data_IF_112084447611
#
_entry.id   IF_112084447611
#
_cell.length_a   1.000
_cell.length_b   1.000
_cell.length_c   1.000
_cell.angle_alpha   90.00
_cell.angle_beta   90.00
_cell.angle_gamma   90.00
#
_symmetry.space_group_name_H-M   'P 1'
#
loop_
_entity.id
_entity.type
_entity.pdbx_description
1 polymer ?
#
# COMPACT_ATOMS: atom_id res chain seq x y z
N UNK A 1 -33.27 18.58 -32.54
CA UNK A 1 -33.35 18.53 -31.06
C UNK A 1 -32.66 17.26 -30.74
N UNK A 2 -31.43 16.85 -31.00
CA UNK A 2 -30.54 15.65 -30.18
C UNK A 2 -30.26 15.77 -28.76
N UNK A 3 -31.06 14.98 -28.19
CA UNK A 3 -30.79 14.55 -26.79
C UNK A 3 -29.48 14.31 -26.82
N UNK A 4 -28.18 14.76 -26.38
CA UNK A 4 -27.06 14.13 -25.85
C UNK A 4 -27.16 13.36 -24.31
N UNK A 5 -26.71 12.00 -24.75
CA UNK A 5 -27.06 10.91 -23.79
C UNK A 5 -25.66 11.47 -22.89
N UNK A 6 -25.99 12.31 -21.70
CA UNK A 6 -24.70 12.69 -20.61
C UNK A 6 -24.22 11.29 -19.75
N UNK A 7 -22.82 11.23 -20.90
CA UNK A 7 -22.09 9.84 -20.06
C UNK A 7 -22.01 10.13 -18.78
N UNK A 8 -22.49 9.59 -17.36
CA UNK A 8 -21.68 9.61 -16.51
C UNK A 8 -20.38 10.07 -16.33
N UNK A 9 -19.57 11.12 -15.84
CA UNK A 9 -17.87 11.18 -16.06
C UNK A 9 -17.49 9.81 -15.04
N UNK A 10 -16.24 9.49 -14.94
CA UNK A 10 -15.79 8.49 -14.75
C UNK A 10 -15.35 9.35 -13.21
N UNK A 11 -15.74 9.20 -11.89
CA UNK A 11 -15.70 9.71 -10.71
C UNK A 11 -13.86 9.87 -10.31
N UNK A 12 -13.74 10.38 -10.26
CA UNK A 12 -12.05 10.77 -9.74
C UNK A 12 -11.95 10.36 -8.35
N UNK A 13 -10.83 9.43 -8.22
CA UNK A 13 -10.38 8.47 -7.12
C UNK A 13 -10.10 9.85 -5.55
N UNK A 14 -10.14 11.09 -6.33
CA UNK A 14 -9.63 12.07 -5.53
C UNK A 14 -9.74 12.90 -4.22
N UNK A 15 -11.28 12.33 -3.83
CA UNK A 15 -11.95 13.19 -3.03
C UNK A 15 -11.79 12.23 -1.67
N UNK A 16 -11.28 10.87 -1.68
CA UNK A 16 -11.57 10.08 -0.17
C UNK A 16 -9.53 9.61 0.11
N UNK A 17 -9.72 10.66 1.49
CA UNK A 17 -8.50 10.26 1.97
C UNK A 17 -8.70 8.96 2.82
N UNK A 18 -7.35 8.41 3.19
CA UNK A 18 -7.74 7.38 4.48
C UNK A 18 -7.89 7.84 5.45
N UNK A 19 -8.74 6.42 6.79
CA UNK A 19 -8.89 7.11 7.43
C UNK A 19 -8.10 7.95 8.74
N UNK A 20 -7.99 8.82 9.13
CA UNK A 20 -7.06 9.25 10.17
C UNK A 20 -7.36 9.23 11.57
N UNK A 21 -6.63 8.12 12.35
CA UNK A 21 -6.56 7.52 13.53
C UNK A 21 -7.11 9.28 14.43
N UNK A 22 -8.46 9.20 15.12
CA UNK A 22 -8.84 10.42 15.62
C UNK A 22 -7.96 10.97 16.92
N UNK A 23 -7.58 12.11 17.25
CA UNK A 23 -6.56 12.99 17.63
C UNK A 23 -5.13 12.88 17.59
N UNK A 24 -4.40 11.73 16.53
CA UNK A 24 -3.06 12.32 15.97
C UNK A 24 -2.45 13.08 15.09
N UNK A 25 -1.57 13.88 15.31
CA UNK A 25 -0.65 14.94 14.96
C UNK A 25 0.34 13.99 14.34
N UNK A 26 0.53 14.10 12.56
CA UNK A 26 2.20 14.02 12.11
C UNK A 26 2.95 14.68 12.83
N UNK A 27 4.31 14.10 13.25
CA UNK A 27 5.54 14.82 13.80
C UNK A 27 5.86 15.78 12.56
N UNK A 28 6.51 16.36 13.29
CA UNK A 28 7.16 17.32 12.38
C UNK A 28 8.39 17.46 11.56
N UNK A 29 8.27 17.47 10.02
CA UNK A 29 9.13 17.10 9.26
C UNK A 29 10.70 16.77 9.41
N UNK A 30 11.69 16.21 9.80
CA UNK A 30 12.93 15.92 10.00
C UNK A 30 14.18 15.11 9.32
N UNK A 31 14.83 15.89 8.63
CA UNK A 31 15.92 15.63 7.88
C UNK A 31 16.32 13.65 8.51
N UNK A 32 16.83 12.58 7.91
CA UNK A 32 17.93 11.82 8.70
C UNK A 32 18.93 12.53 9.29
N UNK A 33 19.51 13.28 8.43
CA UNK A 33 20.66 14.28 9.08
C UNK A 33 20.73 15.22 10.47
N UNK A 34 19.39 15.79 10.42
CA UNK A 34 19.14 16.23 11.65
C UNK A 34 18.92 15.74 12.89
N UNK A 35 18.07 14.73 12.70
CA UNK A 35 17.60 13.55 13.49
C UNK A 35 19.27 13.39 14.46
N UNK A 36 20.08 12.67 13.18
CA UNK A 36 21.55 12.02 13.42
C UNK A 36 22.30 12.86 14.41
N UNK A 37 22.12 14.30 14.52
CA UNK A 37 22.76 15.45 14.96
C UNK A 37 22.11 16.01 16.23
N UNK A 38 20.43 15.81 16.40
CA UNK A 38 20.45 16.16 17.77
C UNK A 38 21.12 15.15 18.83
N UNK A 39 21.19 16.05 19.84
CA UNK A 39 21.73 15.31 21.14
C UNK A 39 23.05 14.34 21.00
N UNK A 40 23.73 15.03 20.18
CA UNK A 40 25.18 14.15 19.97
C UNK A 40 26.09 13.77 21.15
N UNK A 41 25.90 14.58 22.05
CA UNK A 41 26.35 14.55 23.45
C UNK A 41 26.23 13.42 24.39
N UNK A 42 24.61 13.04 23.76
CA UNK A 42 24.03 12.03 24.43
C UNK A 42 24.32 10.33 23.86
N UNK A 43 24.99 10.02 24.75
CA UNK A 43 25.70 8.70 24.13
C UNK A 43 24.47 7.95 24.15
N UNK A 44 23.11 7.58 24.95
CA UNK A 44 22.33 6.60 24.95
C UNK A 44 21.39 6.79 23.80
N UNK A 45 21.12 8.22 23.41
CA UNK A 45 20.88 8.40 22.47
C UNK A 45 21.17 8.43 21.21
N UNK A 46 22.77 8.13 21.01
CA UNK A 46 23.28 8.05 19.74
C UNK A 46 23.48 6.87 19.44
N UNK A 47 23.10 5.74 20.51
CA UNK A 47 23.52 4.02 20.42
C UNK A 47 21.89 3.66 20.05
N UNK A 48 20.85 4.71 20.39
CA UNK A 48 19.21 4.36 20.15
C UNK A 48 19.27 4.94 18.79
N UNK A 49 19.17 5.71 17.90
CA UNK A 49 19.18 6.02 16.50
C UNK A 49 19.92 5.49 15.91
N UNK A 50 21.61 4.64 16.35
CA UNK A 50 22.36 3.48 15.60
C UNK A 50 21.35 2.58 15.60
N UNK A 51 20.72 2.44 16.44
CA UNK A 51 19.73 0.86 16.85
C UNK A 51 18.73 0.85 15.68
N UNK A 52 18.24 2.35 15.44
CA UNK A 52 16.56 2.13 14.64
C UNK A 52 17.26 2.39 13.28
N UNK A 53 18.33 3.00 12.91
CA UNK A 53 18.56 3.53 11.58
C UNK A 53 19.50 2.76 11.18
N UNK A 54 20.10 2.25 11.54
CA UNK A 54 22.14 1.35 11.19
C UNK A 54 22.29 2.37 10.52
N UNK A 55 23.63 1.90 9.50
CA UNK A 55 23.75 2.89 8.41
C UNK A 55 23.31 3.65 7.68
N UNK A 56 22.06 4.16 7.52
CA UNK A 56 20.98 4.67 7.04
C UNK A 56 21.56 5.77 6.26
N UNK A 57 22.60 6.85 7.03
CA UNK A 57 23.10 7.56 5.81
C UNK A 57 23.88 7.20 4.99
N UNK A 58 24.67 6.40 4.68
CA UNK A 58 25.44 5.83 3.47
C UNK A 58 24.64 4.97 2.52
N UNK A 59 23.96 4.47 2.95
CA UNK A 59 23.04 3.61 1.89
C UNK A 59 21.32 4.42 1.17
N UNK A 60 22.06 5.40 -0.11
CA UNK A 60 20.82 6.11 -0.55
C UNK A 60 21.21 5.14 -2.05
N UNK A 61 19.73 5.09 -1.95
CA UNK A 61 19.31 3.91 -2.77
C UNK A 61 19.17 4.88 -4.48
N UNK A 62 18.79 4.47 -5.29
CA UNK A 62 18.69 5.16 -6.74
C UNK A 62 16.73 5.34 -6.80
N UNK A 63 16.45 6.32 -7.43
CA UNK A 63 14.91 6.56 -7.35
C UNK A 63 14.18 7.43 -6.52
N UNK A 64 12.89 7.28 -6.39
CA UNK A 64 12.04 7.68 -5.23
C UNK A 64 12.63 7.57 -3.72
N UNK A 65 11.91 8.33 -3.11
CA UNK A 65 12.16 7.76 -1.22
C UNK A 65 11.56 6.38 -1.23
N UNK A 66 10.31 6.08 -1.31
CA UNK A 66 10.00 4.78 -1.39
C UNK A 66 9.63 4.42 -2.91
N UNK A 67 10.02 3.03 -3.23
CA UNK A 67 9.49 2.23 -4.28
C UNK A 67 9.16 0.96 -3.52
N UNK A 68 7.55 1.15 -3.87
CA UNK A 68 6.69 -0.19 -3.97
C UNK A 68 6.98 -1.04 -4.68
N UNK A 69 7.51 -2.46 -4.36
CA UNK A 69 7.94 -3.26 -5.61
C UNK A 69 6.60 -4.35 -5.88
N UNK A 70 6.31 -4.83 -4.41
CA UNK A 70 5.26 -5.50 -4.67
C UNK A 70 3.89 -6.08 -3.62
N UNK A 71 2.42 -6.47 -4.24
CA UNK A 71 1.83 -6.63 -3.19
C UNK A 71 1.29 -7.88 -3.54
N UNK A 72 1.83 -8.66 -2.29
CA UNK A 72 1.33 -10.36 -2.30
C UNK A 72 0.04 -10.77 -1.67
N UNK A 73 -0.52 -11.45 -2.07
CA UNK A 73 -2.14 -12.45 -1.67
C UNK A 73 -1.05 -13.26 -0.97
N UNK A 74 -1.16 -13.50 0.45
CA UNK A 74 -0.61 -14.75 1.14
C UNK A 74 -1.46 -15.55 1.55
N UNK A 75 -1.45 -16.92 0.82
CA UNK A 75 -2.64 -17.98 1.22
C UNK A 75 -1.88 -19.78 1.57
N UNK A 76 -2.13 -20.03 3.51
CA UNK A 76 -1.53 -20.97 3.38
C UNK A 76 -1.68 -22.37 2.40
N UNK A 77 -0.74 -23.07 2.24
CA UNK A 77 -1.07 -24.09 1.42
C UNK A 77 -0.80 -24.08 -0.17
N UNK A 78 -0.81 -22.59 -0.19
CA UNK A 78 -0.47 -22.41 -2.01
C UNK A 78 0.46 -21.38 -2.02
N UNK A 79 1.19 -21.23 -3.64
CA UNK A 79 1.62 -20.02 -3.98
C UNK A 79 1.22 -18.79 -3.36
N UNK A 80 1.76 -18.03 -3.53
CA UNK A 80 1.37 -16.30 -3.01
C UNK A 80 0.64 -16.03 -4.34
N UNK A 81 -0.09 -15.07 -4.47
CA UNK A 81 -0.51 -14.13 -5.78
C UNK A 81 0.03 -13.01 -5.77
N UNK A 82 1.11 -12.52 -6.64
CA UNK A 82 1.97 -11.45 -6.53
C UNK A 82 1.66 -10.55 -7.75
N UNK A 83 1.53 -9.28 -7.24
CA UNK A 83 1.08 -7.77 -8.08
C UNK A 83 2.92 -7.38 -8.35
N UNK A 84 2.96 -7.49 -9.41
CA UNK A 84 4.44 -6.48 -9.22
C UNK A 84 3.85 -4.61 -9.61
N UNK A 85 4.26 -4.35 -8.92
CA UNK A 85 4.29 -2.72 -9.08
C UNK A 85 5.63 -2.18 -9.42
N UNK A 86 6.61 -2.25 -9.63
CA UNK A 86 7.41 -2.07 -10.42
C UNK A 86 7.96 -2.04 -11.87
N UNK A 87 6.63 -2.88 -12.72
CA UNK A 87 6.38 -2.60 -14.35
C UNK A 87 5.26 -2.32 -14.33
N UNK A 88 4.68 -2.46 -15.94
CA UNK A 88 3.49 -1.58 -16.38
C UNK A 88 2.26 -1.73 -15.61
N UNK A 89 1.90 -0.72 -14.28
CA UNK A 89 0.62 -0.71 -14.11
C UNK A 89 -0.82 -0.41 -15.03
N UNK A 90 -0.56 -0.65 -16.25
CA UNK A 90 -1.59 -0.41 -17.00
C UNK A 90 -2.22 -1.67 -16.99
N UNK A 91 -1.63 -2.75 -17.02
CA UNK A 91 -1.74 -3.68 -17.45
C UNK A 91 -2.52 -4.61 -16.42
N UNK A 92 -2.68 -4.35 -15.54
CA UNK A 92 -3.11 -5.10 -14.01
C UNK A 92 -4.80 -4.77 -14.09
N UNK A 93 -5.25 -4.05 -14.60
CA UNK A 93 -6.74 -3.82 -14.57
C UNK A 93 -6.82 -4.99 -15.94
N UNK A 94 -6.09 -4.76 -16.89
CA UNK A 94 -6.82 -5.75 -17.55
C UNK A 94 -6.32 -7.88 -17.46
N UNK A 95 -5.97 -7.77 -16.63
CA UNK A 95 -5.12 -8.91 -16.05
C UNK A 95 -5.71 -9.27 -14.81
N UNK A 96 -7.14 -9.96 -14.79
CA UNK A 96 -7.84 -10.40 -13.59
C UNK A 96 -7.51 -11.74 -13.07
N UNK A 97 -7.00 -11.57 -11.65
CA UNK A 97 -6.60 -12.60 -10.84
C UNK A 97 -7.42 -13.40 -10.58
N UNK A 98 -7.26 -14.53 -10.40
CA UNK A 98 -8.73 -15.54 -9.54
C UNK A 98 -8.16 -15.36 -8.16
N UNK A 99 -9.65 -15.42 -7.19
CA UNK A 99 -9.47 -15.69 -5.70
C UNK A 99 -10.45 -16.42 -5.03
N UNK A 100 -9.85 -17.66 -4.87
CA UNK A 100 -11.08 -18.69 -4.20
C UNK A 100 -12.00 -18.12 -3.06
N UNK A 101 -13.27 -17.87 -2.96
CA UNK A 101 -13.87 -17.43 -1.92
C UNK A 101 -14.42 -18.18 -0.82
N UNK A 102 -14.07 -17.18 0.77
CA UNK A 102 -14.09 -18.05 1.59
C UNK A 102 -12.44 -18.43 2.52
N UNK A 103 -11.70 -17.92 1.49
CA UNK A 103 -10.23 -17.78 1.46
C UNK A 103 -9.88 -17.30 2.79
N UNK A 104 -9.15 -17.77 3.94
CA UNK A 104 -8.33 -16.65 4.49
C UNK A 104 -6.89 -16.57 3.96
N UNK A 105 -6.63 -15.33 4.02
CA UNK A 105 -5.55 -14.44 3.81
C UNK A 105 -4.64 -13.28 4.13
N UNK A 106 -3.58 -13.24 3.81
CA UNK A 106 -2.73 -11.56 4.42
C UNK A 106 -2.42 -10.99 2.90
N UNK A 107 -2.34 -9.64 2.85
CA UNK A 107 -1.57 -9.07 2.61
C UNK A 107 -0.45 -8.92 2.83
N UNK A 108 0.81 -9.11 2.11
CA UNK A 108 2.02 -8.91 2.77
C UNK A 108 2.39 -7.70 1.23
N UNK A 109 2.95 -6.49 2.06
CA UNK A 109 3.34 -5.31 0.86
C UNK A 109 5.19 -5.28 0.77
N UNK A 110 5.65 -5.24 -0.23
CA UNK A 110 7.39 -5.43 0.11
C UNK A 110 7.49 -3.91 -0.50
N UNK A 111 8.85 -3.40 -0.17
CA UNK A 111 8.76 -1.90 0.09
C UNK A 111 9.88 -1.39 0.19
N UNK A 112 11.06 -1.02 -0.48
CA UNK A 112 12.18 -0.54 -0.10
C UNK A 112 11.58 1.79 -0.04
N UNK A 113 13.06 1.41 1.17
CA UNK A 113 12.98 3.43 1.38
C UNK A 113 14.75 3.51 1.24
N UNK A 114 14.76 4.63 0.24
CA UNK A 114 16.34 4.67 -0.73
C UNK A 114 16.59 6.10 0.41
N UNK A 115 16.21 6.90 0.78
CA UNK A 115 17.07 8.22 1.28
C UNK A 115 16.68 8.98 2.57
N UNK A 116 15.31 8.80 2.74
CA UNK A 116 15.11 9.39 4.26
C UNK A 116 13.46 8.75 4.86
N UNK A 117 13.46 8.94 6.16
CA UNK A 117 12.39 8.06 7.61
C UNK A 117 11.01 9.01 6.57
N UNK A 118 10.24 7.62 6.11
CA UNK A 118 8.62 7.60 6.02
C UNK A 118 8.12 7.42 7.01
N UNK A 119 7.21 8.72 7.81
CA UNK A 119 6.44 8.64 8.87
C UNK A 119 4.85 8.61 8.19
N UNK A 120 4.64 6.86 8.84
CA UNK A 120 2.66 6.89 8.72
C UNK A 120 2.92 5.81 7.34
N UNK A 121 3.71 5.42 6.91
CA UNK A 121 2.80 4.70 5.61
C UNK A 121 1.88 4.39 5.82
N UNK A 122 1.35 4.16 4.69
CA UNK A 122 -0.26 3.90 5.16
C UNK A 122 -0.94 3.30 3.59
N UNK A 123 -1.72 2.34 3.36
CA UNK A 123 -2.39 1.38 2.17
C UNK A 123 -3.37 2.23 2.14
N UNK A 124 -4.48 2.39 1.19
CA UNK A 124 -5.90 2.58 0.79
C UNK A 124 -6.37 1.60 -0.04
N UNK A 125 -7.62 1.04 0.04
CA UNK A 125 -8.12 0.58 -1.51
C UNK A 125 -9.45 0.78 -1.30
N UNK A 126 -10.30 1.03 -2.81
CA UNK A 126 -11.54 1.09 -2.63
C UNK A 126 -11.76 -0.24 -3.95
N UNK A 127 -12.73 -0.66 -3.23
CA UNK A 127 -13.28 -2.19 -3.78
C UNK A 127 -14.58 -1.76 -4.62
N UNK A 128 -14.72 -2.40 -6.13
CA UNK A 128 -15.94 -1.73 -6.67
C UNK A 128 -16.31 -3.41 -7.50
N UNK A 129 -17.81 -3.41 -7.35
CA UNK A 129 -17.89 -4.43 -8.65
C UNK A 129 -19.61 -3.79 -9.43
N UNK A 130 -19.19 -4.59 -10.73
CA UNK A 130 -19.80 -3.85 -11.74
C UNK A 130 -20.40 -2.23 -11.53
N UNK A 131 -19.02 -1.40 -11.36
CA UNK A 131 -19.26 0.04 -10.90
C UNK A 131 -19.45 0.52 -9.40
N UNK A 132 -20.07 -0.30 -8.67
CA UNK A 132 -20.52 0.49 -7.40
C UNK A 132 -19.45 -0.24 -6.75
N UNK A 133 -19.44 0.99 -5.43
CA UNK A 133 -18.46 0.63 -4.03
C UNK A 133 -18.93 -0.61 -3.31
N UNK A 134 -17.76 -1.34 -3.47
CA UNK A 134 -18.66 -2.44 -2.51
C UNK A 134 -17.84 -2.68 -0.92
N UNK A 135 -17.12 -2.09 -0.99
CA UNK A 135 -15.40 -2.17 0.49
C UNK A 135 -14.37 -0.66 -0.20
N UNK A 136 -14.00 -0.53 1.51
CA UNK A 136 -13.49 0.39 1.76
C UNK A 136 -12.03 0.10 2.48
N UNK A 137 -11.20 0.02 2.70
CA UNK A 137 -9.94 -0.27 3.11
C UNK A 137 -8.88 0.74 3.02
N UNK A 138 -8.59 0.71 4.84
CA UNK A 138 -7.09 1.57 5.37
C UNK A 138 -6.55 0.87 6.13
N UNK A 139 -5.13 0.47 5.81
CA UNK A 139 -4.28 0.20 6.85
C UNK A 139 -2.94 0.81 6.71
N UNK A 140 -2.63 1.12 7.65
CA UNK A 140 -1.30 1.39 8.79
C UNK A 140 -0.36 0.80 8.55
N UNK A 141 0.64 0.89 7.59
CA UNK A 141 2.07 -0.10 7.35
C UNK A 141 3.24 0.17 8.31
N UNK A 142 3.26 1.84 8.68
CA UNK A 142 4.05 2.04 10.35
C UNK A 142 5.21 3.30 9.42
N UNK A 143 5.92 3.43 10.21
CA UNK A 143 6.96 4.20 9.89
C UNK A 143 8.42 3.68 9.33
N UNK A 144 9.46 3.91 8.59
CA UNK A 144 10.16 2.90 8.22
C UNK A 144 11.55 4.09 7.81
N UNK A 145 12.52 3.31 8.09
CA UNK A 145 14.17 4.31 7.62
C UNK A 145 14.59 3.89 6.23
N UNK A 146 15.80 4.09 5.69
CA UNK A 146 16.42 3.59 4.85
C UNK A 146 16.89 2.17 4.92
N UNK A 147 17.12 1.43 4.38
CA UNK A 147 17.95 0.56 4.12
C UNK A 147 18.10 -0.11 2.59
N UNK A 148 19.35 -0.47 2.46
CA UNK A 148 19.53 -1.50 0.91
C UNK A 148 18.67 -2.52 0.54
N UNK A 149 18.43 -3.45 1.48
CA UNK A 149 16.78 -4.45 1.37
C UNK A 149 15.63 -4.01 1.72
N UNK A 150 14.50 -4.59 1.14
CA UNK A 150 13.35 -4.41 0.74
C UNK A 150 12.77 -4.58 2.19
N UNK A 151 11.84 -4.33 3.11
CA UNK A 151 11.36 -4.16 3.92
C UNK A 151 9.85 -5.03 3.45
N UNK A 152 9.24 -5.43 4.75
CA UNK A 152 8.61 -6.40 4.01
C UNK A 152 6.90 -5.93 4.99
N UNK A 153 5.72 -5.16 4.99
CA UNK A 153 4.49 -5.34 5.92
C UNK A 153 3.92 -6.50 5.97
N UNK A 154 3.13 -7.59 7.30
CA UNK A 154 2.21 -8.94 7.07
C UNK A 154 1.19 -8.02 7.46
N UNK A 155 -0.13 -8.03 6.91
CA UNK A 155 -1.19 -7.30 7.48
C UNK A 155 -2.11 -8.74 8.30
N UNK A 156 -3.06 -8.06 9.11
CA UNK A 156 -3.98 -9.01 9.79
C UNK A 156 -4.01 -9.88 8.93
N UNK A 157 -4.54 -10.94 9.53
CA UNK A 157 -5.55 -12.38 8.66
C UNK A 157 -6.76 -11.06 8.28
N UNK A 158 -7.15 -11.67 6.65
CA UNK A 158 -8.52 -11.19 5.93
C UNK A 158 -9.01 -11.97 5.64
N UNK A 159 -10.97 -12.47 5.09
CA UNK A 159 -11.26 -13.34 4.34
C UNK A 159 -11.96 -13.38 3.29
N UNK A 160 -11.71 -13.60 2.24
CA UNK A 160 -12.39 -13.73 0.84
C UNK A 160 -13.80 -13.80 0.62
N UNK A 161 -14.60 -12.68 0.39
CA UNK A 161 -16.36 -12.60 0.72
C UNK A 161 -16.77 -14.36 0.13
N UNK A 162 -17.41 -14.48 0.21
CA UNK A 162 -18.00 -15.93 -0.02
C UNK A 162 -19.63 -15.92 -0.36
N UNK A 163 -19.85 -16.91 -1.29
CA UNK A 163 -21.44 -17.19 -2.00
C UNK A 163 -22.08 -16.67 -3.17
N UNK A 164 -22.58 -16.73 -3.87
CA UNK A 164 -22.90 -16.75 -4.97
C UNK A 164 -23.06 -15.52 -5.55
N UNK A 165 -23.78 -14.69 -4.74
CA UNK A 165 -23.44 -13.24 -4.67
C UNK A 165 -22.49 -12.82 -4.85
N UNK A 166 -21.14 -12.92 -4.00
CA UNK A 166 -19.67 -12.40 -3.74
C UNK A 166 -19.07 -12.36 -4.84
N UNK A 167 -19.15 -13.59 -5.77
CA UNK A 167 -18.50 -14.42 -6.68
C UNK A 167 -18.58 -13.37 -8.08
N UNK A 168 -17.58 -13.49 -8.71
CA UNK A 168 -17.23 -12.22 -9.94
C UNK A 168 -16.02 -11.30 -9.52
N UNK A 169 -16.61 -10.55 -10.43
CA UNK A 169 -15.34 -9.31 -10.85
C UNK A 169 -15.35 -8.51 -10.74
N UNK A 170 -14.30 -7.99 -9.77
CA UNK A 170 -13.61 -6.58 -9.12
C UNK A 170 -12.38 -5.75 -9.15
N UNK A 171 -13.10 -4.82 -9.01
CA UNK A 171 -11.67 -3.29 -9.60
C UNK A 171 -11.30 -2.98 -8.49
N UNK A 172 -10.15 -3.24 -7.70
CA UNK A 172 -9.95 -2.27 -6.62
C UNK A 172 -8.76 -1.70 -7.29
N UNK A 173 -9.45 -0.26 -6.03
CA UNK A 173 -8.07 0.99 -6.72
C UNK A 173 -7.56 1.36 -5.57
N UNK A 174 -6.19 1.23 -5.91
CA UNK A 174 -5.07 1.27 -4.99
C UNK A 174 -3.94 2.31 -4.40
N UNK A 175 -3.86 3.23 -3.43
CA UNK A 175 -2.88 4.19 -3.17
C UNK A 175 -2.25 3.57 -2.23
N UNK A 176 -0.93 3.88 -2.04
CA UNK A 176 0.42 4.26 -1.10
C UNK A 176 -0.30 5.96 -0.66
N UNK A 177 0.19 6.16 0.81
CA UNK A 177 0.66 7.58 1.15
C UNK A 177 1.25 7.31 2.35
N UNK A 178 1.29 8.66 3.05
CA UNK A 178 1.74 9.05 4.29
C UNK A 178 1.45 9.97 5.32
N UNK A 179 2.35 10.23 6.09
CA UNK A 179 1.55 11.01 7.12
C UNK A 179 1.81 12.62 6.81
N UNK A 180 3.00 13.05 5.90
CA UNK A 180 2.91 13.88 4.91
C UNK A 180 1.82 14.26 3.52
N UNK A 181 1.15 13.28 3.53
CA UNK A 181 0.59 13.40 2.22
C UNK A 181 0.95 13.27 0.95
N UNK A 182 2.49 12.60 0.84
CA UNK A 182 2.99 12.05 -0.68
C UNK A 182 2.06 11.24 -0.98
N UNK A 183 1.25 11.19 -2.61
CA UNK A 183 1.17 10.07 -2.93
C UNK A 183 2.66 9.20 -3.20
N UNK A 184 2.34 8.01 -2.94
CA UNK A 184 4.09 7.19 -3.14
C UNK A 184 3.86 6.38 -4.70
N UNK A 185 2.54 5.51 -4.81
CA UNK A 185 1.84 4.95 -5.82
C UNK A 185 0.24 5.28 -5.39
N UNK A 186 -0.01 5.19 -6.95
CA UNK A 186 -1.42 4.65 -7.45
C UNK A 186 -1.86 3.96 -8.59
N UNK A 187 -2.22 2.85 -8.50
CA UNK A 187 -2.88 1.86 -9.13
C UNK A 187 -4.00 1.64 -9.16
N UNK A 188 -4.35 0.86 -10.22
CA UNK A 188 -6.15 -0.17 -10.31
C UNK A 188 -5.57 -1.25 -11.07
N UNK A 189 -6.46 -2.30 -10.32
CA UNK A 189 -6.12 -3.86 -10.60
C UNK A 189 -7.38 -4.18 -10.48
N UNK A 190 -7.75 -5.93 -11.28
CA UNK A 190 -8.48 -6.18 -11.41
C UNK A 190 -8.76 -7.92 -10.88
N UNK A 191 -9.71 -8.76 -10.32
CA UNK A 191 -9.71 -9.71 -10.27
C UNK A 191 -11.31 -10.49 -10.02
N UNK A 192 -10.92 -11.76 -9.75
CA UNK A 192 -12.45 -12.59 -9.84
C UNK A 192 -12.40 -13.54 -8.09
N UNK A 193 -13.39 -13.77 -7.66
CA UNK A 193 -13.91 -13.86 -6.82
C UNK A 193 -14.74 -15.23 -7.41
N UNK A 194 -14.12 -16.18 -7.64
CA UNK A 194 -14.40 -17.74 -7.76
C UNK A 194 -14.44 -18.91 -6.55
N UNK A 195 -15.37 -19.79 -7.20
CA UNK A 195 -15.94 -20.85 -6.31
C UNK A 195 -14.28 -21.60 -5.49
N UNK A 196 -13.40 -21.92 -6.65
CA UNK A 196 -12.40 -22.08 -6.69
C UNK A 196 -11.33 -21.51 -7.46
N UNK A 197 -10.17 -21.86 -7.24
CA UNK A 197 -8.15 -21.22 -8.07
C UNK A 197 -8.23 -21.17 -9.45
N UNK A 198 -9.11 -22.23 -9.56
CA UNK A 198 -9.31 -22.47 -11.03
C UNK A 198 -10.27 -22.06 -12.17
#
# INVERSE_FOLDING_TARGET
MSQEEQVPSVDQIDDEEPEQTPGYKPPAQKTLDEISKLDADDESLVRYKQALLGDANISKGEGPNVVVEKLSIVVDGREDVEIDLTGDLSKLKDRSITIKEGTAYRLKITFKINHEIVAGLKFFQLLYRKGIRVDKTSLMVGSYGPKPESQTFLAPPDEAPSGMLARGHYTAKSKFTDDDKNSVLEWEWSFDIKKDWD
#
